data_IF_801632960819
#
_entry.id   IF_801632960819
#
_cell.length_a   1.000
_cell.length_b   1.000
_cell.length_c   1.000
_cell.angle_alpha   90.00
_cell.angle_beta   90.00
_cell.angle_gamma   90.00
#
_symmetry.space_group_name_H-M   'P 1'
#
loop_
_entity.id
_entity.type
_entity.pdbx_description
1 polymer ?
#
# COMPACT_ATOMS: atom_id res chain seq x y z
N UNK A 1 15.62 17.19 -15.23
CA UNK A 1 15.90 16.87 -13.95
C UNK A 1 14.43 16.23 -13.62
N UNK A 2 13.74 15.08 -13.34
CA UNK A 2 12.68 15.07 -12.66
C UNK A 2 12.95 15.27 -10.55
N UNK A 3 12.30 16.04 -9.94
CA UNK A 3 12.26 15.88 -8.63
C UNK A 3 12.24 14.47 -7.89
N UNK A 4 12.49 14.65 -7.03
CA UNK A 4 12.53 13.24 -6.28
C UNK A 4 10.72 13.39 -6.29
N UNK A 5 11.04 11.23 -6.55
CA UNK A 5 9.54 10.92 -6.47
C UNK A 5 8.49 11.19 -4.70
N UNK A 6 7.35 11.55 -5.06
CA UNK A 6 6.57 12.87 -4.29
C UNK A 6 6.06 11.63 -3.02
N UNK A 7 5.93 10.15 -3.03
CA UNK A 7 6.13 8.97 -2.53
C UNK A 7 6.62 8.86 -1.35
N UNK A 8 8.19 9.03 -1.26
CA UNK A 8 9.11 8.70 -0.88
C UNK A 8 9.11 9.42 0.72
N UNK A 9 9.06 8.80 1.59
CA UNK A 9 8.94 8.81 3.09
C UNK A 9 8.47 8.37 3.79
N UNK A 10 8.20 8.57 4.88
CA UNK A 10 6.90 7.10 6.04
C UNK A 10 6.16 8.03 6.21
N UNK A 11 4.60 7.38 5.93
CA UNK A 11 3.32 7.84 5.99
C UNK A 11 2.65 7.08 7.23
N UNK A 12 1.68 7.57 7.85
CA UNK A 12 1.37 7.48 9.05
C UNK A 12 -0.09 6.94 8.77
N UNK A 13 -0.87 6.20 8.68
CA UNK A 13 -1.97 5.68 8.90
C UNK A 13 -2.91 6.70 9.92
N UNK A 14 -3.55 7.91 9.28
CA UNK A 14 -5.07 8.07 9.75
C UNK A 14 -6.41 7.43 9.86
N UNK A 15 -6.19 6.39 10.99
CA UNK A 15 -7.63 5.76 11.11
C UNK A 15 -9.00 6.23 10.88
N UNK A 16 -9.28 7.82 11.61
CA UNK A 16 -10.62 8.26 11.70
C UNK A 16 -10.84 8.87 10.41
N UNK A 17 -9.75 8.90 9.37
CA UNK A 17 -10.04 9.29 8.26
C UNK A 17 -10.58 8.25 7.11
N UNK A 18 -10.07 7.39 7.69
CA UNK A 18 -10.05 6.02 6.67
C UNK A 18 -11.32 5.00 7.08
N UNK A 19 -11.47 4.50 5.48
CA UNK A 19 -12.82 3.20 5.98
C UNK A 19 -11.90 2.31 5.35
N UNK A 20 -12.84 1.02 6.27
CA UNK A 20 -12.08 -0.25 6.07
C UNK A 20 -14.08 -1.09 5.90
N UNK A 21 -13.88 -2.14 4.75
CA UNK A 21 -15.07 -2.12 5.00
C UNK A 21 -15.22 -4.39 4.09
N UNK A 22 -15.10 -5.22 5.10
CA UNK A 22 -15.43 -5.25 6.68
C UNK A 22 -14.68 -4.98 7.57
N UNK A 23 -14.99 -4.56 8.61
CA UNK A 23 -14.13 -3.74 9.95
C UNK A 23 -14.19 -4.89 10.26
N UNK A 24 -12.76 -4.43 11.38
CA UNK A 24 -12.62 -3.34 12.63
C UNK A 24 -11.00 -3.00 11.40
N UNK A 25 -10.98 -1.42 11.46
CA UNK A 25 -9.70 -0.68 10.76
C UNK A 25 -8.35 -1.40 11.88
N UNK A 26 -7.70 -1.12 11.34
CA UNK A 26 -6.30 -1.64 11.85
C UNK A 26 -6.19 -0.49 13.39
N UNK A 27 -5.64 -0.73 14.35
CA UNK A 27 -5.27 0.09 15.44
C UNK A 27 -4.73 1.74 14.80
N UNK A 28 -3.00 1.00 14.12
CA UNK A 28 -2.40 2.16 13.33
C UNK A 28 -1.61 1.14 12.39
N UNK A 29 -0.92 2.10 11.51
CA UNK A 29 0.25 1.43 10.71
C UNK A 29 0.85 2.64 10.30
N UNK A 30 2.18 2.41 9.71
CA UNK A 30 2.98 3.51 8.95
C UNK A 30 3.50 2.49 7.94
N UNK A 31 3.39 3.40 6.50
CA UNK A 31 4.41 3.08 5.44
C UNK A 31 5.43 3.99 5.19
N UNK A 32 6.78 3.37 4.62
CA UNK A 32 7.80 3.64 4.35
C UNK A 32 7.89 3.32 3.04
N UNK A 33 7.86 4.17 2.19
CA UNK A 33 8.62 4.27 0.71
C UNK A 33 10.14 4.83 0.80
N UNK A 34 11.17 3.86 0.04
CA UNK A 34 12.62 4.45 -0.11
C UNK A 34 12.46 4.43 -1.52
N UNK A 35 13.90 4.71 -2.16
CA UNK A 35 14.16 5.02 -3.57
C UNK A 35 14.61 3.79 -3.88
N UNK A 36 14.08 3.37 -4.74
CA UNK A 36 14.94 1.88 -5.84
C UNK A 36 14.46 2.09 -7.04
N UNK A 37 15.83 2.50 -7.73
CA UNK A 37 16.07 2.46 -9.08
C UNK A 37 14.76 3.35 -10.09
N UNK A 38 14.29 2.87 -10.62
CA UNK A 38 12.98 2.74 -11.23
C UNK A 38 11.81 2.41 -10.69
N UNK A 39 11.70 2.27 -9.22
CA UNK A 39 10.99 1.40 -8.78
C UNK A 39 10.95 2.02 -7.13
N UNK A 40 10.69 1.27 -5.90
CA UNK A 40 10.57 1.48 -4.82
C UNK A 40 10.59 0.34 -3.82
N UNK A 41 11.34 0.72 -2.80
CA UNK A 41 10.87 -0.60 -1.70
C UNK A 41 9.78 0.22 -0.56
N UNK A 42 9.14 -0.87 -0.16
CA UNK A 42 8.12 -0.54 0.64
C UNK A 42 7.96 -1.36 2.21
N UNK A 43 8.30 -0.47 3.36
CA UNK A 43 7.90 -0.83 4.19
C UNK A 43 6.68 -0.82 4.98
N UNK A 44 5.82 -1.86 5.27
CA UNK A 44 4.66 -1.30 6.69
C UNK A 44 5.00 -1.80 7.73
N UNK A 45 4.71 -0.99 9.18
CA UNK A 45 4.80 -1.40 9.99
C UNK A 45 3.18 -1.12 10.58
N UNK A 46 2.45 -2.04 11.12
CA UNK A 46 0.94 -2.24 11.67
C UNK A 46 0.17 -2.40 12.77
N UNK A 47 -0.05 -2.47 13.35
CA UNK A 47 -1.25 -3.03 14.79
C UNK A 47 -2.52 -3.21 14.17
N UNK A 48 -2.92 -4.37 14.32
CA UNK A 48 -4.35 -4.82 13.79
C UNK A 48 -5.46 -4.96 14.95
N UNK A 49 -6.14 -4.43 14.52
CA UNK A 49 -7.67 -5.00 15.28
C UNK A 49 -7.63 -5.52 16.57
N UNK A 50 -7.11 -6.91 16.41
CA UNK A 50 -6.89 -7.27 18.02
C UNK A 50 -5.44 -7.42 18.90
N UNK A 51 -4.74 -6.18 18.30
CA UNK A 51 -3.36 -5.59 18.62
C UNK A 51 -1.82 -6.33 18.32
N UNK A 52 -2.29 -7.18 17.59
CA UNK A 52 -1.05 -7.73 17.00
C UNK A 52 -0.23 -6.96 16.02
N UNK A 53 1.17 -7.03 16.18
CA UNK A 53 2.02 -6.75 15.23
C UNK A 53 2.07 -6.97 13.94
N UNK A 54 1.68 -6.55 12.74
CA UNK A 54 2.11 -6.82 11.39
C UNK A 54 3.58 -6.41 10.73
N UNK A 55 4.18 -6.78 9.76
CA UNK A 55 5.26 -6.19 9.10
C UNK A 55 5.33 -6.66 7.74
N UNK A 56 5.72 -6.07 6.56
CA UNK A 56 5.80 -6.74 5.74
C UNK A 56 6.49 -5.33 4.74
N UNK A 57 7.49 -6.30 3.84
CA UNK A 57 8.38 -5.50 2.98
C UNK A 57 8.51 -6.20 1.47
N UNK A 58 8.77 -4.99 0.61
CA UNK A 58 8.91 -5.71 -0.93
C UNK A 58 9.64 -4.66 -1.35
N UNK A 59 10.36 -4.81 -2.87
CA UNK A 59 11.19 -4.25 -3.67
C UNK A 59 10.72 -4.18 -4.84
N UNK A 60 9.95 -3.38 -5.53
CA UNK A 60 9.35 -3.60 -6.82
C UNK A 60 9.60 -2.35 -8.11
N UNK A 61 9.21 -2.52 -9.00
CA UNK A 61 9.36 -1.57 -10.18
C UNK A 61 8.67 -1.64 -10.75
N UNK A 62 8.35 -0.13 -11.51
CA UNK A 62 6.63 0.24 -12.16
C UNK A 62 6.64 -0.31 -13.63
N UNK A 63 7.16 -1.46 -13.64
CA UNK A 63 7.16 -2.27 -14.96
C UNK A 63 6.03 -3.20 -15.06
N UNK A 64 4.86 -3.12 -14.20
CA UNK A 64 3.98 -3.92 -13.99
C UNK A 64 4.44 -5.61 -13.57
N UNK A 65 5.33 -6.12 -13.37
CA UNK A 65 6.19 -7.51 -13.40
C UNK A 65 5.38 -7.81 -11.54
N UNK A 66 5.43 -8.92 -11.38
CA UNK A 66 5.20 -9.50 -10.03
C UNK A 66 6.78 -9.45 -9.26
N UNK A 67 6.68 -9.20 -8.01
CA UNK A 67 7.83 -9.18 -6.93
C UNK A 67 7.43 -9.65 -5.85
N UNK A 68 8.44 -10.58 -5.19
CA UNK A 68 7.87 -11.24 -3.64
C UNK A 68 7.69 -10.12 -2.73
N UNK A 69 6.59 -10.19 -1.72
CA UNK A 69 6.31 -9.43 -0.75
C UNK A 69 7.06 -10.92 0.37
N UNK A 70 7.38 -10.20 1.54
CA UNK A 70 8.10 -10.88 2.50
C UNK A 70 7.59 -10.27 3.80
N UNK A 71 6.95 -11.00 4.61
CA UNK A 71 5.94 -11.42 5.73
C UNK A 71 4.32 -11.43 5.61
N UNK A 72 4.15 -11.04 4.45
CA UNK A 72 2.82 -10.55 4.44
C UNK A 72 1.59 -11.95 3.75
N UNK A 73 0.88 -12.12 5.41
CA UNK A 73 -0.15 -13.61 5.29
C UNK A 73 -1.20 -13.13 4.39
N UNK A 74 -1.12 -11.84 3.29
CA UNK A 74 -2.03 -11.72 2.32
C UNK A 74 -2.24 -11.91 1.25
N UNK A 75 -0.30 -11.65 0.78
CA UNK A 75 -0.15 -11.91 -0.69
C UNK A 75 0.95 -12.38 -1.10
N UNK A 76 1.48 -12.60 -1.69
CA UNK A 76 2.76 -13.50 -2.05
C UNK A 76 3.56 -12.37 -3.08
N UNK A 77 2.61 -12.26 -3.61
CA UNK A 77 3.34 -11.45 -4.78
C UNK A 77 2.50 -10.17 -4.89
N UNK A 78 3.38 -8.87 -5.46
CA UNK A 78 3.05 -7.27 -6.04
C UNK A 78 3.62 -6.72 -7.57
N UNK A 79 2.65 -6.44 -7.97
CA UNK A 79 2.87 -5.51 -9.19
C UNK A 79 3.04 -4.11 -9.07
N UNK A 80 3.70 -3.39 -9.63
CA UNK A 80 3.37 -1.96 -9.54
C UNK A 80 3.08 -1.32 -11.23
N UNK A 81 2.27 0.07 -11.20
CA UNK A 81 3.03 0.80 -12.39
C UNK A 81 2.72 2.60 -11.69
N UNK A 82 3.17 3.08 -12.87
CA UNK A 82 3.29 4.54 -12.45
C UNK A 82 2.18 4.79 -13.12
N UNK A 83 1.22 5.77 -13.23
CA UNK A 83 0.15 6.20 -13.96
C UNK A 83 0.70 7.65 -14.23
N UNK A 84 0.97 8.21 -13.31
CA UNK A 84 1.55 9.54 -13.38
C UNK A 84 2.43 10.11 -12.11
N UNK A 85 2.80 11.42 -12.12
CA UNK A 85 3.89 11.72 -10.68
C UNK A 85 3.56 11.26 -9.40
N UNK A 86 1.59 11.52 -9.40
CA UNK A 86 0.82 11.89 -8.21
C UNK A 86 0.29 10.35 -7.88
N UNK A 87 0.16 9.61 -8.70
CA UNK A 87 -0.78 7.91 -8.39
C UNK A 87 0.39 6.84 -9.14
N UNK A 88 0.47 5.79 -7.94
CA UNK A 88 0.63 4.47 -8.16
C UNK A 88 -0.54 3.23 -8.55
N UNK A 89 -0.38 2.60 -9.19
CA UNK A 89 -1.28 1.33 -9.59
C UNK A 89 -0.57 0.37 -8.63
N UNK A 90 -1.38 -0.82 -8.21
CA UNK A 90 -1.02 -2.06 -7.09
C UNK A 90 -1.79 -3.17 -7.54
N UNK A 91 -1.32 -4.09 -7.98
CA UNK A 91 -2.13 -5.54 -8.41
C UNK A 91 -1.54 -6.35 -7.18
N UNK A 92 -1.78 -6.81 -6.60
CA UNK A 92 -1.59 -7.98 -5.56
C UNK A 92 -1.84 -9.75 -5.70
N UNK A 93 -0.94 -10.76 -5.60
CA UNK A 93 -1.39 -11.72 -5.60
C UNK A 93 -1.47 -12.59 -4.51
N UNK A 94 -2.23 -13.83 -4.51
CA UNK A 94 -1.58 -15.16 -3.91
C UNK A 94 -2.15 -16.34 -4.50
N UNK A 95 -1.10 -17.34 -4.30
CA UNK A 95 -0.88 -18.31 -5.15
C UNK A 95 -1.35 -18.20 -6.68
N UNK A 96 -0.71 -16.97 -7.35
CA UNK A 96 -0.88 -16.70 -8.68
C UNK A 96 -2.09 -16.03 -8.51
N UNK A 97 -3.37 -15.36 -8.17
CA UNK A 97 -4.17 -15.09 -8.16
C UNK A 97 -4.60 -14.07 -8.04
N UNK A 98 -5.14 -13.07 -8.38
CA UNK A 98 -5.37 -11.56 -7.91
C UNK A 98 -6.37 -11.35 -6.73
N UNK A 99 -5.63 -11.12 -5.57
CA UNK A 99 -6.54 -10.79 -3.93
C UNK A 99 -6.38 -9.77 -4.05
N UNK A 100 -6.43 -8.40 -4.18
CA UNK A 100 -5.87 -6.93 -4.15
C UNK A 100 -5.96 -6.21 -5.69
N UNK A 101 -6.43 -5.25 -5.71
CA UNK A 101 -6.13 -3.80 -6.81
C UNK A 101 -6.06 -2.43 -5.95
N UNK A 102 -5.14 -1.89 -6.20
CA UNK A 102 -5.25 -0.50 -5.54
C UNK A 102 -4.25 0.74 -6.17
N UNK A 103 -5.28 1.62 -5.92
CA UNK A 103 -3.91 2.75 -6.32
C UNK A 103 -3.86 3.75 -4.95
N UNK A 104 -2.36 4.26 -5.44
CA UNK A 104 -2.44 5.38 -4.02
C UNK A 104 -2.42 6.37 -4.87
N UNK A 105 -2.64 7.42 -4.35
CA UNK A 105 -3.31 8.89 -5.10
C UNK A 105 -2.44 10.09 -3.89
N UNK A 106 -1.78 10.63 -4.35
CA UNK A 106 -1.19 11.77 -3.54
C UNK A 106 -2.02 13.03 -3.88
N UNK A 107 -2.44 13.67 -2.53
CA UNK A 107 -3.41 14.97 -2.18
C UNK A 107 -2.99 16.07 -2.82
N UNK A 108 -3.37 17.38 -2.84
CA UNK A 108 -2.88 18.35 -3.12
C UNK A 108 -2.17 18.95 -1.75
N UNK A 109 -1.04 19.22 -2.30
CA UNK A 109 0.03 19.68 -0.89
C UNK A 109 0.87 18.58 -0.58
N UNK A 110 0.95 17.35 -1.29
CA UNK A 110 2.37 16.38 -0.52
C UNK A 110 1.91 15.78 0.40
N UNK A 111 1.41 16.05 1.73
CA UNK A 111 1.40 16.10 3.15
C UNK A 111 0.38 14.78 3.33
N UNK A 112 0.17 14.34 2.52
CA UNK A 112 -1.32 13.16 2.29
C UNK A 112 -1.29 12.46 0.97
N UNK A 113 -1.88 11.21 1.08
CA UNK A 113 -2.27 10.14 -0.33
C UNK A 113 -2.96 9.20 0.69
N UNK A 114 -4.47 9.09 -0.64
CA UNK A 114 -5.13 7.67 -0.68
C UNK A 114 -4.77 6.36 -1.10
N UNK A 115 -4.60 5.51 -0.51
CA UNK A 115 -5.08 4.41 -0.20
C UNK A 115 -5.93 3.46 -0.77
N UNK A 116 -6.72 3.39 -2.21
CA UNK A 116 -8.05 2.96 -2.80
C UNK A 116 -7.64 1.63 -2.89
N UNK A 117 -8.13 0.64 -2.01
CA UNK A 117 -7.99 -1.09 -2.42
C UNK A 117 -9.68 -1.73 -2.52
N UNK A 118 -9.55 -2.59 -3.36
CA UNK A 118 -10.49 -3.60 -3.79
C UNK A 118 -10.22 -4.78 -4.05
N UNK A 119 -10.89 -5.81 -3.56
CA UNK A 119 -10.30 -7.08 -3.83
C UNK A 119 -11.00 -8.26 -3.09
N UNK A 120 -10.93 -9.56 -3.24
CA UNK A 120 -11.88 -10.65 -2.38
C UNK A 120 -9.99 -11.01 -0.91
N UNK A 121 -10.55 -11.06 -0.23
CA UNK A 121 -9.74 -12.24 0.53
C UNK A 121 -10.67 -13.71 1.70
N UNK A 122 -10.23 -14.62 1.07
CA UNK A 122 -10.35 -15.74 1.61
C UNK A 122 -12.14 -16.08 1.23
N UNK A 123 -12.36 -15.76 -0.12
CA UNK A 123 -13.67 -15.41 -0.98
C UNK A 123 -14.47 -14.24 -0.32
N UNK A 124 -14.05 -13.44 0.58
CA UNK A 124 -14.58 -12.52 1.15
C UNK A 124 -14.75 -11.19 0.20
N UNK A 125 -15.59 -10.22 -0.24
CA UNK A 125 -14.95 -9.17 -1.03
C UNK A 125 -14.68 -8.12 0.34
N UNK A 126 -13.63 -6.77 -0.27
CA UNK A 126 -13.29 -5.94 0.58
C UNK A 126 -13.03 -4.50 0.09
N UNK A 127 -13.18 -3.95 0.26
CA UNK A 127 -13.01 -2.17 0.14
C UNK A 127 -12.29 -1.16 1.24
N UNK A 128 -10.96 -0.70 1.03
CA UNK A 128 -10.23 0.32 1.30
C UNK A 128 -10.21 1.13 1.29
N UNK A 129 -10.72 2.43 1.68
CA UNK A 129 -10.07 3.86 1.47
C UNK A 129 -9.50 4.31 2.65
N UNK A 130 -7.57 3.97 2.81
CA UNK A 130 -6.59 4.43 3.67
C UNK A 130 -6.33 5.82 3.46
N UNK A 131 -6.52 6.46 4.47
CA UNK A 131 -5.34 8.04 4.50
C UNK A 131 -4.42 7.68 4.99
N UNK A 132 -3.29 8.61 4.64
CA UNK A 132 -1.70 8.62 5.23
C UNK A 132 -0.89 10.00 4.90
N UNK A 133 -0.65 10.08 6.46
CA UNK A 133 -0.32 11.52 6.55
C UNK A 133 1.38 11.32 6.79
N UNK A 134 1.91 11.92 6.10
CA UNK A 134 3.40 12.39 5.98
C UNK A 134 3.82 12.41 7.32
N UNK A 135 4.71 11.61 8.30
CA UNK A 135 5.25 11.81 9.21
C UNK A 135 6.52 13.07 9.05
#
# INVERSE_FOLDING_TARGET
MWGADPFIGAWKLNVEKSKFDPGPPPRSGTVTYEPQGEGLKLTLDAIDAEGKRQSYQYTAYFDGKDYPVIGSPVNDTVALRRIDPYTIEFISKKDGRVVRAAKAVLLSGALSYRYIAKGKLKGQPFEIIAVYEKQ
#
